data_IF_344195143801
#
_entry.id   IF_344195143801
#
_cell.length_a   1.000
_cell.length_b   1.000
_cell.length_c   1.000
_cell.angle_alpha   90.00
_cell.angle_beta   90.00
_cell.angle_gamma   90.00
#
_symmetry.space_group_name_H-M   'P 1'
#
loop_
_entity.id
_entity.type
_entity.pdbx_description
1 polymer ?
#
# COMPACT_ATOMS: atom_id res chain seq x y z
N UNK A 1 18.93 1.95 13.22
CA UNK A 1 18.74 0.82 13.90
C UNK A 1 20.40 -0.39 14.81
N UNK A 2 20.27 -0.25 13.77
CA UNK A 2 21.81 -1.64 13.90
C UNK A 2 22.94 -0.22 14.24
N UNK A 3 23.00 0.87 14.09
CA UNK A 3 23.99 2.04 14.29
C UNK A 3 24.04 2.39 15.86
N UNK A 4 22.55 2.03 16.49
CA UNK A 4 22.71 2.49 17.77
C UNK A 4 22.65 1.26 18.46
N UNK A 5 23.00 -0.02 18.00
CA UNK A 5 23.01 -1.05 19.05
C UNK A 5 24.93 -1.75 18.97
N UNK A 6 25.27 -0.82 17.93
CA UNK A 6 26.93 -1.42 17.38
C UNK A 6 27.45 -0.18 16.77
N UNK A 7 28.66 -0.65 17.46
CA UNK A 7 30.01 0.46 16.73
C UNK A 7 31.16 0.51 15.26
N UNK A 8 31.39 1.30 15.19
CA UNK A 8 32.44 1.17 14.27
C UNK A 8 33.59 0.54 14.67
N UNK A 9 33.92 -0.51 14.06
CA UNK A 9 35.78 -1.00 14.83
C UNK A 9 35.31 -1.87 15.59
N UNK A 10 34.16 -1.95 16.56
CA UNK A 10 33.94 -3.42 17.63
C UNK A 10 33.77 -4.53 16.54
N UNK A 11 34.26 -5.67 17.11
CA UNK A 11 34.55 -7.25 16.60
C UNK A 11 33.41 -7.97 16.91
N UNK A 12 32.39 -8.54 16.22
CA UNK A 12 31.35 -9.53 16.51
C UNK A 12 31.98 -10.84 15.89
N UNK A 13 31.60 -11.54 16.77
CA UNK A 13 32.42 -13.12 16.71
C UNK A 13 30.90 -14.16 16.55
N UNK A 14 30.98 -14.59 15.60
CA UNK A 14 29.95 -15.81 15.37
C UNK A 14 30.67 -17.57 15.67
N UNK A 15 29.11 -18.10 16.56
CA UNK A 15 29.51 -19.44 17.17
C UNK A 15 29.47 -21.05 16.14
N UNK A 16 28.87 -20.45 15.07
CA UNK A 16 29.00 -21.37 13.96
C UNK A 16 29.33 -20.43 12.71
N UNK A 17 30.23 -20.58 12.10
CA UNK A 17 30.57 -19.33 10.85
C UNK A 17 30.11 -20.22 9.71
N UNK A 18 29.74 -21.36 9.67
CA UNK A 18 28.93 -22.23 8.35
C UNK A 18 30.33 -21.99 7.48
N UNK A 19 29.87 -21.37 6.26
CA UNK A 19 30.45 -21.53 4.76
C UNK A 19 31.36 -20.16 4.79
N UNK A 20 32.16 -19.37 5.96
CA UNK A 20 32.82 -18.24 6.15
C UNK A 20 33.97 -18.86 6.57
N UNK A 21 35.26 -18.04 6.10
CA UNK A 21 36.72 -18.17 6.47
C UNK A 21 36.89 -18.04 7.91
N UNK A 22 36.21 -17.19 8.63
CA UNK A 22 36.74 -16.67 9.97
C UNK A 22 35.58 -16.41 10.97
N UNK A 23 35.97 -16.86 11.96
CA UNK A 23 35.09 -16.30 13.01
C UNK A 23 34.53 -15.00 13.46
N UNK A 24 35.44 -14.28 13.69
CA UNK A 24 35.62 -12.99 13.91
C UNK A 24 35.54 -11.62 13.27
N UNK A 25 34.45 -10.78 12.92
CA UNK A 25 34.51 -9.79 11.84
C UNK A 25 35.00 -8.38 12.59
N UNK A 26 35.28 -7.42 11.93
CA UNK A 26 35.14 -6.02 12.62
C UNK A 26 34.20 -5.41 11.95
N UNK A 27 33.40 -4.70 12.17
CA UNK A 27 32.44 -3.68 11.74
C UNK A 27 33.16 -2.56 11.21
N UNK A 28 33.01 -2.24 9.74
CA UNK A 28 33.72 -1.26 9.29
C UNK A 28 33.02 -0.18 9.04
N UNK A 29 31.06 -0.07 8.82
CA UNK A 29 30.04 0.81 8.69
C UNK A 29 28.95 0.14 8.49
N UNK A 30 28.16 1.01 8.37
CA UNK A 30 26.49 0.75 8.29
C UNK A 30 25.81 1.26 6.85
N UNK A 31 25.33 0.20 5.97
CA UNK A 31 25.18 0.60 4.75
C UNK A 31 23.38 0.27 4.79
N UNK A 32 22.13 0.60 3.82
CA UNK A 32 20.94 0.70 3.68
C UNK A 32 20.75 -0.15 2.40
N UNK A 33 20.11 -1.32 2.80
CA UNK A 33 20.04 -2.42 1.75
C UNK A 33 18.83 -1.90 0.61
N UNK A 34 19.07 -2.05 -0.79
CA UNK A 34 18.34 -2.08 -1.60
C UNK A 34 17.17 -3.02 -1.93
N UNK A 35 17.71 -4.45 -1.51
CA UNK A 35 17.37 -5.17 -1.38
C UNK A 35 15.58 -5.39 -0.18
N UNK A 36 16.12 -5.11 0.93
CA UNK A 36 15.14 -5.21 1.86
C UNK A 36 14.69 -3.95 2.09
N UNK A 37 13.42 -3.45 1.87
CA UNK A 37 12.50 -2.82 1.73
C UNK A 37 12.08 -1.86 2.81
N UNK A 38 11.71 -3.17 3.88
CA UNK A 38 11.42 -3.06 5.31
C UNK A 38 12.33 -3.18 6.63
N UNK A 39 12.08 -2.12 7.64
CA UNK A 39 12.92 -2.07 8.60
C UNK A 39 12.41 -3.01 9.73
N UNK A 40 11.24 -3.37 10.16
CA UNK A 40 10.51 -4.15 10.94
C UNK A 40 10.74 -5.84 10.57
N UNK A 41 10.82 -5.98 9.34
CA UNK A 41 10.44 -7.03 8.70
C UNK A 41 11.70 -8.03 8.32
N UNK A 42 12.85 -8.24 8.77
CA UNK A 42 13.97 -8.65 8.26
C UNK A 42 13.60 -10.15 7.76
N UNK A 43 12.61 -11.18 7.90
CA UNK A 43 12.79 -12.16 8.34
C UNK A 43 12.97 -13.00 9.78
N UNK A 44 12.56 -14.65 9.88
CA UNK A 44 12.57 -15.59 10.51
C UNK A 44 14.06 -16.30 10.28
N UNK A 45 14.61 -17.16 11.59
CA UNK A 45 15.26 -17.54 11.99
C UNK A 45 15.50 -18.73 12.46
N UNK A 46 16.15 -20.01 12.46
CA UNK A 46 15.97 -21.08 13.63
C UNK A 46 16.92 -20.92 14.34
N UNK A 47 17.85 -20.04 14.57
CA UNK A 47 18.63 -19.48 15.47
C UNK A 47 18.18 -18.78 16.71
N UNK A 48 18.50 -18.69 17.99
CA UNK A 48 17.86 -17.74 19.16
C UNK A 48 16.69 -17.54 19.19
N UNK A 49 16.33 -16.65 19.26
CA UNK A 49 14.42 -16.07 19.31
C UNK A 49 13.74 -16.09 18.32
N UNK A 50 14.51 -16.68 17.17
CA UNK A 50 13.27 -16.75 16.49
C UNK A 50 13.75 -15.81 15.06
N UNK A 51 13.77 -14.45 15.40
CA UNK A 51 14.04 -13.12 14.34
C UNK A 51 15.11 -12.74 13.85
N UNK A 52 15.00 -12.20 12.61
CA UNK A 52 16.52 -11.73 12.14
C UNK A 52 16.22 -10.15 12.46
N UNK A 53 17.70 -9.47 13.25
CA UNK A 53 17.67 -7.70 13.46
C UNK A 53 18.34 -7.06 12.49
N UNK A 54 18.91 -8.09 11.48
CA UNK A 54 19.75 -7.05 10.33
C UNK A 54 20.44 -8.07 9.58
N UNK A 55 21.36 -7.28 8.58
CA UNK A 55 21.72 -8.41 7.94
C UNK A 55 23.31 -7.82 7.55
N UNK A 56 24.47 -8.75 7.18
CA UNK A 56 26.07 -7.97 7.00
C UNK A 56 26.45 -8.42 5.77
N UNK A 57 27.25 -7.70 5.14
CA UNK A 57 27.60 -7.51 4.08
C UNK A 57 29.00 -7.68 3.76
N UNK A 58 29.97 -8.39 3.40
CA UNK A 58 31.44 -8.75 3.38
C UNK A 58 31.47 -8.91 1.90
N UNK A 59 33.37 -8.80 1.78
CA UNK A 59 33.97 -9.38 0.42
C UNK A 59 33.73 -10.70 0.05
N UNK A 60 34.30 -10.98 -1.04
CA UNK A 60 34.23 -12.54 -1.85
C UNK A 60 35.12 -12.87 -0.93
N UNK A 61 36.13 -12.65 -0.09
CA UNK A 61 37.37 -13.33 0.75
C UNK A 61 36.97 -13.93 2.13
N UNK A 62 35.75 -13.59 2.42
CA UNK A 62 35.17 -14.01 3.83
C UNK A 62 34.94 -15.60 3.52
N UNK A 63 34.00 -15.43 2.33
CA UNK A 63 33.90 -17.45 1.99
C UNK A 63 34.34 -18.31 1.55
N UNK A 64 34.53 -19.26 2.25
CA UNK A 64 35.63 -20.71 2.29
C UNK A 64 34.99 -21.15 0.95
N UNK A 65 33.67 -21.04 0.52
CA UNK A 65 33.15 -21.78 -0.71
C UNK A 65 33.49 -20.82 -2.18
N UNK A 66 34.01 -21.99 -3.15
CA UNK A 66 34.17 -21.04 -4.43
C UNK A 66 33.19 -21.26 -5.31
N UNK A 67 31.78 -21.71 -4.87
CA UNK A 67 30.94 -21.68 -5.43
C UNK A 67 29.33 -20.40 -4.54
N UNK A 68 29.04 -19.71 -5.49
CA UNK A 68 27.93 -18.67 -5.45
C UNK A 68 26.88 -19.43 -5.55
N UNK A 69 25.69 -19.28 -4.56
CA UNK A 69 24.49 -19.49 -4.46
C UNK A 69 23.02 -19.00 -4.62
N UNK A 70 23.43 -17.92 -4.92
CA UNK A 70 22.52 -16.77 -5.36
C UNK A 70 22.84 -15.81 -6.80
N UNK A 71 21.86 -16.16 -7.98
CA UNK A 71 21.88 -15.10 -9.00
C UNK A 71 20.89 -13.98 -9.00
N UNK A 72 21.19 -13.07 -9.59
CA UNK A 72 20.47 -11.48 -9.56
C UNK A 72 19.82 -11.46 -11.22
N UNK A 73 19.37 -12.48 -11.41
CA UNK A 73 18.97 -11.86 -12.86
C UNK A 73 18.03 -10.30 -13.46
N UNK A 74 18.19 -10.09 -14.37
CA UNK A 74 17.79 -9.14 -15.16
C UNK A 74 17.65 -9.60 -16.23
N UNK A 75 15.88 -9.06 -17.00
CA UNK A 75 15.41 -9.40 -18.01
C UNK A 75 15.84 -8.19 -19.22
N UNK A 76 15.71 -8.34 -20.47
CA UNK A 76 15.76 -6.96 -21.26
C UNK A 76 14.61 -6.56 -22.13
N UNK A 77 13.44 -7.48 -21.83
CA UNK A 77 12.12 -7.20 -22.40
C UNK A 77 11.25 -6.07 -21.56
N UNK A 78 11.92 -6.14 -20.11
CA UNK A 78 11.48 -5.49 -19.24
C UNK A 78 11.60 -3.98 -18.87
N UNK A 79 13.08 -3.79 -19.12
CA UNK A 79 13.64 -2.93 -19.00
C UNK A 79 13.19 -1.44 -18.77
N UNK A 80 12.16 -0.91 -19.80
CA UNK A 80 11.46 0.26 -20.26
C UNK A 80 10.23 0.03 -19.48
N UNK A 81 9.73 -1.10 -18.67
CA UNK A 81 8.29 -0.87 -17.67
C UNK A 81 8.54 -0.73 -16.32
N UNK A 82 7.29 -0.05 -16.22
CA UNK A 82 7.44 0.33 -14.51
C UNK A 82 7.62 -1.03 -13.69
N UNK A 83 8.15 -1.56 -12.47
CA UNK A 83 8.26 -2.43 -11.66
C UNK A 83 6.90 -2.38 -11.32
N UNK A 84 5.64 -1.42 -11.19
CA UNK A 84 4.52 -1.23 -10.61
C UNK A 84 3.17 -1.14 -11.20
N UNK A 85 3.41 -1.50 -12.78
CA UNK A 85 2.76 -2.01 -13.99
C UNK A 85 2.19 -3.54 -13.90
N UNK A 86 1.26 -3.80 -14.08
CA UNK A 86 0.63 -4.96 -14.00
C UNK A 86 1.21 -6.06 -15.37
N UNK A 87 1.57 -5.16 -16.39
CA UNK A 87 2.21 -5.60 -17.29
C UNK A 87 4.04 -6.07 -17.21
N UNK A 88 4.20 -5.55 -16.62
CA UNK A 88 5.67 -5.51 -15.81
C UNK A 88 5.64 -7.20 -15.25
N UNK A 89 4.70 -6.93 -14.31
CA UNK A 89 4.60 -8.23 -13.15
C UNK A 89 3.89 -9.62 -13.81
N UNK A 90 3.32 -9.22 -14.76
CA UNK A 90 2.72 -10.15 -15.96
C UNK A 90 3.64 -10.79 -16.61
N UNK A 91 4.94 -10.30 -17.13
CA UNK A 91 6.18 -10.45 -17.83
C UNK A 91 7.08 -11.26 -17.23
N UNK A 92 7.45 -10.92 -16.15
CA UNK A 92 8.40 -11.00 -15.10
C UNK A 92 7.63 -12.72 -14.61
N UNK A 93 6.46 -12.49 -14.09
CA UNK A 93 5.91 -13.81 -13.74
C UNK A 93 6.07 -14.99 -14.82
N UNK A 94 5.84 -14.55 -15.93
CA UNK A 94 5.99 -15.92 -17.28
C UNK A 94 7.38 -15.90 -17.18
N UNK A 95 8.78 -14.86 -16.92
CA UNK A 95 9.64 -15.37 -17.94
C UNK A 95 10.66 -16.19 -16.26
N UNK A 96 9.70 -15.92 -15.07
CA UNK A 96 10.08 -16.70 -13.94
C UNK A 96 10.37 -17.99 -14.15
N UNK A 97 8.65 -18.62 -14.50
CA UNK A 97 8.14 -19.63 -15.04
C UNK A 97 8.78 -20.13 -15.84
N UNK A 98 9.85 -19.39 -17.42
CA UNK A 98 9.96 -20.11 -18.18
C UNK A 98 11.40 -19.94 -17.88
N UNK A 99 12.11 -19.52 -17.20
CA UNK A 99 13.62 -19.72 -16.24
C UNK A 99 13.28 -20.86 -15.61
N UNK A 100 12.43 -21.32 -14.70
CA UNK A 100 12.04 -22.53 -13.49
C UNK A 100 12.02 -23.66 -14.42
N UNK A 101 11.44 -23.57 -15.64
CA UNK A 101 11.28 -24.67 -16.26
C UNK A 101 12.65 -25.35 -17.30
N UNK A 102 13.19 -24.31 -17.73
CA UNK A 102 14.59 -24.62 -18.16
C UNK A 102 15.88 -25.11 -16.84
N UNK A 103 15.34 -24.76 -16.01
CA UNK A 103 16.94 -24.77 -14.75
C UNK A 103 15.83 -26.34 -14.40
N UNK A 104 14.70 -26.86 -14.39
CA UNK A 104 14.59 -28.08 -13.94
C UNK A 104 14.75 -29.25 -15.07
N UNK A 105 15.08 -28.80 -16.36
CA UNK A 105 15.25 -29.67 -16.94
C UNK A 105 16.48 -30.33 -17.20
N UNK A 106 17.60 -29.25 -16.40
CA UNK A 106 19.14 -30.05 -16.21
C UNK A 106 18.89 -30.80 -14.68
N UNK A 107 18.18 -31.01 -13.56
CA UNK A 107 18.01 -31.40 -12.57
C UNK A 107 18.48 -32.52 -12.26
N UNK A 108 18.05 -33.77 -13.36
CA UNK A 108 17.90 -34.93 -13.47
C UNK A 108 20.14 -35.46 -13.98
N UNK A 109 20.48 -34.75 -15.28
CA UNK A 109 21.87 -34.52 -15.09
C UNK A 109 22.56 -34.63 -14.55
N UNK A 110 22.10 -33.07 -13.41
CA UNK A 110 23.24 -32.77 -11.80
C UNK A 110 22.97 -33.32 -10.82
N UNK A 111 22.05 -34.15 -10.75
CA UNK A 111 21.83 -35.22 -9.67
C UNK A 111 22.56 -36.35 -9.68
N UNK A 112 22.77 -36.67 -10.80
CA UNK A 112 23.62 -38.15 -11.45
C UNK A 112 25.18 -37.90 -11.32
N UNK A 113 25.06 -36.27 -11.61
CA UNK A 113 26.55 -35.78 -11.74
C UNK A 113 26.78 -35.68 -10.23
N UNK A 114 26.24 -35.24 -9.36
CA UNK A 114 26.30 -35.00 -7.52
C UNK A 114 26.53 -36.63 -7.78
N UNK A 115 25.61 -37.14 -7.47
CA UNK A 115 25.52 -38.55 -6.94
C UNK A 115 27.12 -39.33 -7.09
N UNK A 116 27.72 -39.17 -8.59
CA UNK A 116 28.98 -39.78 -9.03
C UNK A 116 30.14 -39.17 -8.02
N UNK A 117 30.32 -37.73 -8.25
CA UNK A 117 31.08 -37.20 -7.49
C UNK A 117 30.97 -37.70 -5.68
N UNK A 118 30.23 -37.57 -5.20
CA UNK A 118 29.99 -38.29 -3.97
C UNK A 118 30.45 -39.67 -3.84
N UNK A 119 30.00 -40.46 -4.33
CA UNK A 119 30.55 -41.82 -4.60
C UNK A 119 32.14 -41.88 -4.78
N UNK A 120 32.81 -41.02 -5.35
CA UNK A 120 34.19 -40.93 -5.46
C UNK A 120 34.80 -40.16 -4.37
N UNK A 121 34.08 -39.41 -4.14
CA UNK A 121 35.00 -39.28 -2.64
C UNK A 121 34.73 -40.03 -1.35
N UNK A 122 33.46 -40.19 -1.54
CA UNK A 122 33.26 -41.76 -0.47
C UNK A 122 34.12 -42.65 -0.45
N UNK A 123 34.71 -43.33 -1.76
CA UNK A 123 34.95 -44.29 -2.36
C UNK A 123 37.11 -43.70 -1.69
N UNK A 124 37.40 -42.30 -1.88
CA UNK A 124 38.52 -41.92 -1.78
C UNK A 124 38.98 -41.72 -0.24
N UNK A 125 37.86 -41.56 0.62
CA UNK A 125 38.26 -41.42 1.88
C UNK A 125 38.19 -42.67 2.95
N UNK A 126 37.77 -43.80 1.93
CA UNK A 126 37.33 -45.14 2.55
C UNK A 126 38.84 -45.38 2.37
N UNK A 127 39.25 -45.30 1.14
CA UNK A 127 40.29 -46.12 0.47
C UNK A 127 41.65 -45.54 1.36
N UNK A 128 41.55 -43.90 1.37
CA UNK A 128 42.85 -43.53 2.93
C UNK A 128 42.61 -43.86 3.98
N UNK A 129 41.75 -44.54 4.72
CA UNK A 129 41.84 -45.00 6.04
C UNK A 129 41.79 -46.43 5.91
N UNK A 130 41.36 -47.05 4.53
CA UNK A 130 42.22 -48.63 4.78
C UNK A 130 43.61 -48.93 4.40
N UNK A 131 43.98 -48.17 3.90
CA UNK A 131 45.27 -47.86 3.37
C UNK A 131 45.65 -47.35 4.76
N UNK A 132 46.06 -46.61 5.39
CA UNK A 132 46.20 -46.05 6.88
C UNK A 132 46.38 -47.26 7.61
N UNK A 133 44.95 -48.29 7.48
CA UNK A 133 45.23 -49.63 8.30
C UNK A 133 46.02 -50.64 7.77
N UNK A 134 46.83 -50.13 6.71
CA UNK A 134 47.89 -51.92 6.17
C UNK A 134 47.20 -52.46 5.63
N UNK A 135 45.62 -52.08 4.80
CA UNK A 135 45.21 -53.18 3.73
C UNK A 135 45.11 -52.14 2.40
N UNK A 136 46.12 -52.65 1.18
CA UNK A 136 46.24 -52.19 0.12
C UNK A 136 44.98 -52.24 -0.48
N UNK A 137 44.27 -51.08 -1.17
CA UNK A 137 42.85 -51.39 -2.17
C UNK A 137 42.73 -49.81 -2.55
N UNK A 138 42.35 -49.77 -4.36
CA UNK A 138 41.73 -48.85 -4.98
C UNK A 138 40.40 -48.36 -4.37
N UNK A 139 40.22 -47.12 -4.80
CA UNK A 139 39.45 -46.75 -4.16
C UNK A 139 38.16 -46.76 -5.22
N UNK A 140 38.38 -47.04 -6.53
CA UNK A 140 37.12 -47.51 -7.53
C UNK A 140 36.76 -48.94 -7.07
N UNK A 141 37.24 -50.06 -6.02
CA UNK A 141 37.48 -51.46 -5.38
C UNK A 141 35.85 -50.87 -4.43
N UNK A 142 36.33 -49.97 -3.72
CA UNK A 142 35.17 -49.80 -2.60
C UNK A 142 33.35 -49.49 -3.23
N UNK A 143 32.97 -50.64 -2.46
CA UNK A 143 31.61 -50.47 -3.04
C UNK A 143 30.84 -49.27 -2.05
N UNK A 144 30.47 -48.50 -2.31
CA UNK A 144 29.37 -47.23 -1.82
C UNK A 144 28.35 -47.81 -1.38
N UNK A 145 28.05 -48.27 0.00
CA UNK A 145 26.38 -48.42 0.16
C UNK A 145 25.42 -47.57 0.26
N UNK A 146 24.24 -47.66 -0.58
CA UNK A 146 23.55 -46.95 -0.80
C UNK A 146 22.78 -45.77 0.07
N UNK A 147 22.86 -46.51 1.20
CA UNK A 147 22.08 -45.73 2.33
C UNK A 147 23.21 -44.58 3.10
N UNK A 148 24.59 -44.44 2.54
CA UNK A 148 25.66 -43.68 2.96
C UNK A 148 25.28 -42.15 1.76
N UNK A 149 24.69 -42.13 0.78
CA UNK A 149 24.89 -41.40 -0.26
C UNK A 149 23.17 -41.04 0.16
N UNK A 150 22.74 -40.19 1.33
CA UNK A 150 21.69 -39.07 0.94
C UNK A 150 21.94 -38.04 0.49
N UNK A 151 21.91 -37.66 -0.42
CA UNK A 151 22.34 -36.49 -1.74
C UNK A 151 20.48 -35.81 -1.59
N UNK A 152 20.34 -34.55 -1.20
CA UNK A 152 19.18 -34.00 -1.40
C UNK A 152 18.72 -34.10 -3.12
N UNK A 153 17.52 -33.93 -3.28
CA UNK A 153 17.65 -33.75 -5.06
C UNK A 153 17.27 -32.15 -5.23
N UNK A 154 18.06 -31.42 -6.58
CA UNK A 154 18.81 -30.71 -6.17
C UNK A 154 17.64 -29.15 -6.96
N UNK A 155 17.21 -28.67 -5.91
CA UNK A 155 16.05 -27.58 -6.07
C UNK A 155 16.83 -26.34 -6.50
N UNK A 156 15.80 -25.32 -7.36
CA UNK A 156 16.05 -24.31 -7.66
C UNK A 156 14.79 -23.16 -7.14
N UNK A 157 15.29 -22.22 -6.41
CA UNK A 157 13.91 -21.54 -6.21
C UNK A 157 13.99 -20.21 -7.10
N UNK A 158 12.93 -19.80 -7.52
CA UNK A 158 13.03 -18.61 -8.44
C UNK A 158 12.16 -17.74 -7.93
N UNK A 159 12.73 -16.56 -7.70
CA UNK A 159 11.85 -15.49 -7.10
C UNK A 159 11.46 -13.96 -7.30
N UNK A 160 10.50 -13.72 -8.02
CA UNK A 160 10.61 -12.52 -8.10
C UNK A 160 10.82 -11.10 -7.33
N UNK A 161 10.24 -10.19 -7.45
CA UNK A 161 10.12 -8.59 -6.54
C UNK A 161 8.87 -9.24 -5.37
N UNK A 162 7.95 -9.50 -6.50
CA UNK A 162 6.62 -9.72 -5.87
C UNK A 162 6.28 -10.96 -4.50
N UNK A 163 7.98 -11.82 -4.56
CA UNK A 163 7.91 -12.49 -3.50
C UNK A 163 8.67 -11.74 -2.21
N UNK A 164 9.36 -10.77 -2.47
CA UNK A 164 9.38 -9.88 -1.18
C UNK A 164 8.38 -9.47 -0.45
N UNK A 165 8.22 -9.78 0.74
CA UNK A 165 7.51 -9.04 1.93
C UNK A 165 7.67 -7.89 1.64
N UNK A 166 8.76 -6.94 1.96
CA UNK A 166 9.27 -5.28 2.04
C UNK A 166 8.59 -4.82 0.82
N UNK A 167 8.41 -5.37 -0.54
CA UNK A 167 8.24 -4.92 -1.87
C UNK A 167 6.89 -5.23 -1.92
N UNK A 168 5.96 -6.26 -1.48
CA UNK A 168 4.74 -6.55 -1.44
C UNK A 168 3.94 -5.51 -0.51
N UNK A 169 4.34 -5.48 0.60
CA UNK A 169 3.49 -4.30 1.59
C UNK A 169 3.97 -2.93 1.29
N UNK A 170 4.94 -2.11 0.71
CA UNK A 170 5.16 -1.12 0.05
C UNK A 170 4.22 -0.96 -1.09
N UNK A 171 4.21 -1.94 -2.32
CA UNK A 171 2.85 -1.59 -3.25
C UNK A 171 1.44 -1.30 -3.00
N UNK A 172 1.16 -2.68 -1.94
CA UNK A 172 0.31 -2.72 -1.23
C UNK A 172 -0.06 -1.47 -0.43
N UNK A 173 0.25 -0.89 -0.10
CA UNK A 173 0.52 0.83 0.31
C UNK A 173 0.51 1.72 0.05
N UNK A 174 1.48 1.55 -1.27
CA UNK A 174 1.43 2.51 -2.66
C UNK A 174 -0.37 2.56 -3.20
N UNK A 175 -1.00 0.97 -3.65
CA UNK A 175 -2.03 1.28 -4.03
C UNK A 175 -3.15 1.79 -3.51
N UNK A 176 -3.04 1.93 -1.81
CA UNK A 176 -3.86 2.16 -0.90
C UNK A 176 -4.02 3.82 -1.04
N UNK A 177 -2.95 3.99 -1.18
CA UNK A 177 -3.14 5.79 -1.00
C UNK A 177 -2.85 6.35 -2.37
N UNK A 178 -3.14 5.69 -3.47
CA UNK A 178 -3.82 5.73 -4.83
C UNK A 178 -5.23 5.84 -5.12
N UNK A 179 -6.18 4.79 -4.31
CA UNK A 179 -6.99 5.07 -4.74
C UNK A 179 -7.42 6.12 -3.75
N UNK A 180 -7.14 6.80 -2.56
CA UNK A 180 -6.95 7.55 -2.02
C UNK A 180 -7.31 9.17 -2.43
N UNK A 181 -6.18 8.82 -3.00
CA UNK A 181 -5.76 10.04 -4.05
C UNK A 181 -6.77 10.33 -5.13
N UNK A 182 -7.35 8.94 -6.18
CA UNK A 182 -8.03 9.15 -6.78
C UNK A 182 -9.85 9.52 -6.22
N UNK A 183 -10.53 9.47 -4.97
CA UNK A 183 -11.35 9.41 -4.43
C UNK A 183 -11.26 10.40 -4.03
N UNK A 184 -10.85 11.22 -2.99
CA UNK A 184 -11.11 12.48 -2.13
C UNK A 184 -10.83 13.70 -2.67
N UNK A 185 -10.25 13.54 -4.04
CA UNK A 185 -10.60 15.09 -5.06
C UNK A 185 -11.67 14.84 -5.41
N UNK A 186 -12.71 14.39 -5.98
CA UNK A 186 -14.09 14.48 -6.51
C UNK A 186 -14.66 15.01 -5.54
N UNK A 187 -14.76 14.66 -4.25
CA UNK A 187 -15.89 15.26 -3.25
C UNK A 187 -15.55 16.65 -2.71
N UNK A 188 -13.95 17.19 -2.50
CA UNK A 188 -13.28 18.12 -2.33
C UNK A 188 -13.76 18.93 -3.82
N UNK A 189 -13.35 18.79 -4.79
CA UNK A 189 -13.69 19.92 -5.65
C UNK A 189 -15.52 20.22 -6.10
N UNK A 190 -16.52 18.89 -5.77
CA UNK A 190 -17.44 19.21 -5.74
C UNK A 190 -18.19 20.07 -4.83
N UNK A 191 -17.88 19.91 -3.89
CA UNK A 191 -17.90 20.95 -2.27
C UNK A 191 -17.31 22.61 -2.95
N UNK A 192 -16.30 22.44 -3.01
CA UNK A 192 -15.55 23.77 -3.01
C UNK A 192 -16.28 24.27 -4.33
N UNK A 193 -16.68 23.72 -5.55
CA UNK A 193 -17.28 24.21 -6.78
C UNK A 193 -18.50 24.78 -6.42
N UNK A 194 -18.98 24.23 -5.87
CA UNK A 194 -20.72 23.93 -5.18
C UNK A 194 -20.94 25.59 -4.55
N UNK A 195 -19.51 26.02 -3.46
CA UNK A 195 -19.44 27.02 -2.76
C UNK A 195 -19.01 28.20 -3.59
N UNK A 196 -17.91 28.09 -3.91
CA UNK A 196 -17.72 29.27 -5.09
C UNK A 196 -18.91 29.51 -6.04
N UNK A 197 -19.53 28.88 -6.68
CA UNK A 197 -20.50 29.10 -7.42
C UNK A 197 -21.19 29.93 -6.73
N UNK A 198 -22.06 29.47 -5.69
CA UNK A 198 -23.25 30.10 -5.16
C UNK A 198 -22.18 31.73 -4.15
N UNK A 199 -21.38 31.55 -4.33
CA UNK A 199 -20.74 32.68 -3.49
C UNK A 199 -20.43 34.09 -4.80
N UNK A 200 -19.75 33.37 -6.07
CA UNK A 200 -19.91 34.48 -7.22
C UNK A 200 -21.29 35.12 -7.80
N UNK A 201 -22.21 34.00 -7.97
CA UNK A 201 -23.72 34.43 -7.70
C UNK A 201 -24.04 35.58 -6.87
N UNK A 202 -23.90 35.35 -5.44
CA UNK A 202 -24.03 36.44 -4.58
C UNK A 202 -23.37 37.88 -4.64
N UNK A 203 -22.21 37.86 -4.90
CA UNK A 203 -21.11 38.78 -5.05
C UNK A 203 -21.90 39.31 -6.63
N UNK A 204 -22.17 39.00 -7.90
CA UNK A 204 -23.04 39.76 -8.74
C UNK A 204 -24.20 40.39 -8.29
N UNK A 205 -25.13 39.57 -7.83
CA UNK A 205 -26.52 40.22 -6.79
C UNK A 205 -25.79 41.33 -6.35
N UNK A 206 -25.07 41.18 -5.15
CA UNK A 206 -24.51 42.43 -3.93
C UNK A 206 -24.54 43.78 -4.87
N UNK A 207 -23.48 43.58 -6.16
CA UNK A 207 -23.41 44.68 -6.88
C UNK A 207 -24.32 45.15 -7.84
N UNK A 208 -25.58 44.55 -7.75
CA UNK A 208 -26.26 45.17 -8.67
C UNK A 208 -26.89 46.55 -8.38
N UNK A 209 -27.01 46.66 -7.64
CA UNK A 209 -27.00 48.36 -7.89
C UNK A 209 -26.16 49.26 -8.24
N UNK A 210 -24.61 48.94 -8.47
CA UNK A 210 -23.36 49.43 -9.27
C UNK A 210 -23.31 49.57 -10.07
N UNK A 211 -23.72 48.22 -10.98
CA UNK A 211 -24.11 47.61 -11.87
C UNK A 211 -24.98 48.77 -12.81
N UNK A 212 -26.45 49.12 -12.29
CA UNK A 212 -27.09 49.74 -12.56
C UNK A 212 -26.95 51.25 -12.22
N UNK A 213 -25.98 52.13 -11.66
CA UNK A 213 -25.42 53.09 -11.83
C UNK A 213 -24.51 53.12 -13.13
N UNK A 214 -23.50 52.24 -13.28
CA UNK A 214 -22.17 52.38 -14.83
C UNK A 214 -23.17 52.27 -15.72
N UNK A 215 -25.06 51.47 -15.80
CA UNK A 215 -25.33 51.62 -17.10
C UNK A 215 -26.37 52.69 -17.38
N UNK A 216 -26.78 54.04 -16.06
CA UNK A 216 -27.08 55.08 -16.40
C UNK A 216 -26.18 55.63 -16.49
N UNK A 217 -25.23 55.70 -16.25
CA UNK A 217 -23.66 56.70 -16.48
C UNK A 217 -23.16 56.45 -17.90
N UNK A 218 -24.11 55.67 -18.52
CA UNK A 218 -23.43 55.17 -20.36
C UNK A 218 -22.74 54.28 -20.04
N UNK A 219 -21.52 53.33 -19.55
CA UNK A 219 -20.73 52.08 -19.94
C UNK A 219 -21.43 51.63 -20.16
N UNK A 220 -20.84 51.08 -21.29
CA UNK A 220 -20.89 49.73 -21.82
C UNK A 220 -21.39 48.86 -21.25
N UNK A 221 -21.97 47.27 -21.47
CA UNK A 221 -21.97 46.31 -21.17
C UNK A 221 -20.76 45.51 -20.71
N UNK A 222 -19.56 45.33 -22.26
CA UNK A 222 -18.63 45.20 -21.99
C UNK A 222 -17.66 46.09 -20.79
N UNK A 223 -17.61 46.82 -21.02
CA UNK A 223 -16.95 47.62 -19.87
C UNK A 223 -17.17 47.32 -18.06
N UNK A 224 -18.38 46.83 -18.11
CA UNK A 224 -19.24 46.36 -16.63
C UNK A 224 -18.52 44.80 -16.41
N UNK A 225 -18.56 43.87 -17.68
CA UNK A 225 -18.20 42.89 -17.38
C UNK A 225 -16.72 42.28 -17.35
N UNK A 226 -16.01 43.60 -17.69
CA UNK A 226 -14.48 43.51 -17.62
C UNK A 226 -13.95 43.58 -16.05
N UNK A 227 -15.02 44.44 -15.18
CA UNK A 227 -14.82 44.18 -13.93
C UNK A 227 -14.77 42.60 -13.37
N UNK A 228 -15.98 42.05 -13.38
CA UNK A 228 -15.80 41.21 -13.11
C UNK A 228 -15.40 39.88 -13.42
N UNK A 229 -14.95 39.85 -14.65
CA UNK A 229 -14.09 38.79 -15.19
C UNK A 229 -12.67 38.85 -14.59
N UNK A 230 -11.89 40.35 -14.58
CA UNK A 230 -10.80 40.60 -13.70
C UNK A 230 -10.58 39.43 -12.16
N UNK A 231 -12.11 40.10 -11.60
CA UNK A 231 -12.06 39.37 -10.16
C UNK A 231 -12.31 38.02 -10.32
N UNK A 232 -13.26 37.41 -10.90
CA UNK A 232 -12.98 36.25 -10.61
C UNK A 232 -12.34 35.55 -11.11
N UNK A 233 -11.56 35.89 -12.40
CA UNK A 233 -10.31 34.88 -13.13
C UNK A 233 -9.15 35.23 -11.99
N UNK A 234 -9.07 36.71 -11.18
CA UNK A 234 -7.58 36.59 -10.46
C UNK A 234 -8.11 36.42 -8.98
N UNK A 235 -9.06 36.09 -8.30
CA UNK A 235 -9.65 35.26 -7.31
C UNK A 235 -9.35 33.88 -7.59
N UNK A 236 -9.77 32.70 -8.90
CA UNK A 236 -9.22 31.44 -9.19
C UNK A 236 -7.91 31.26 -9.38
N UNK A 237 -7.12 31.57 -9.99
CA UNK A 237 -5.31 31.76 -9.98
C UNK A 237 -5.06 32.16 -9.00
N UNK A 238 -5.24 33.03 -8.35
CA UNK A 238 -4.37 32.92 -6.57
C UNK A 238 -4.87 32.18 -5.62
N UNK A 239 -6.28 31.00 -5.59
CA UNK A 239 -6.93 30.55 -4.76
C UNK A 239 -6.00 29.19 -5.76
N UNK A 240 -5.63 29.08 -6.80
CA UNK A 240 -4.73 27.81 -7.36
C UNK A 240 -3.45 28.07 -7.11
N UNK A 241 -3.06 28.77 -7.30
CA UNK A 241 -1.29 29.01 -6.92
C UNK A 241 -1.48 28.73 -5.26
N UNK A 242 -1.96 29.10 -4.84
CA UNK A 242 -1.77 29.50 -3.55
C UNK A 242 -2.03 27.36 -2.78
N UNK A 243 -2.97 26.87 -3.19
CA UNK A 243 -3.48 25.74 -2.68
C UNK A 243 -2.25 24.84 -3.44
N UNK A 244 -2.10 25.26 -5.07
CA UNK A 244 -0.82 24.25 -5.42
C UNK A 244 0.85 24.07 -4.92
N UNK A 245 0.90 25.98 -4.43
CA UNK A 245 2.01 25.65 -3.51
C UNK A 245 2.11 25.10 -2.12
N UNK A 246 0.80 25.59 -1.64
CA UNK A 246 0.88 24.43 -0.14
C UNK A 246 0.73 23.22 -0.08
N UNK A 247 0.11 23.00 -1.25
CA UNK A 247 -0.19 20.98 -1.19
C UNK A 247 1.05 20.50 -1.97
N UNK A 248 1.72 21.19 -2.89
CA UNK A 248 3.24 20.47 -3.26
C UNK A 248 4.47 20.57 -2.38
N UNK A 249 4.20 22.03 -1.01
CA UNK A 249 5.28 21.65 -0.28
C UNK A 249 4.94 20.94 0.85
N UNK A 250 3.64 21.40 1.26
CA UNK A 250 3.45 21.00 2.82
C UNK A 250 3.70 19.10 2.90
N UNK A 251 2.33 18.99 1.98
CA UNK A 251 1.48 17.34 2.67
C UNK A 251 2.62 16.47 1.86
N UNK A 252 3.11 16.96 0.44
CA UNK A 252 4.34 15.28 0.16
C UNK A 252 5.21 15.04 1.40
N UNK A 253 5.97 16.22 2.14
CA UNK A 253 6.53 16.07 3.30
C UNK A 253 6.03 15.01 4.55
N UNK A 254 5.32 15.48 4.58
CA UNK A 254 4.25 14.44 5.90
C UNK A 254 4.28 13.45 5.49
N UNK A 255 3.36 13.27 4.52
CA UNK A 255 3.11 12.02 3.64
C UNK A 255 3.78 11.11 4.01
N UNK A 256 5.17 11.14 3.25
CA UNK A 256 6.25 10.65 2.78
C UNK A 256 7.27 10.42 3.84
N UNK A 257 7.55 11.11 5.39
CA UNK A 257 8.10 10.77 6.14
C UNK A 257 7.08 9.66 7.17
N UNK A 258 5.67 9.83 7.13
CA UNK A 258 4.97 8.69 7.63
C UNK A 258 4.77 7.45 6.78
N UNK A 259 5.33 7.39 5.68
CA UNK A 259 4.88 6.72 5.09
C UNK A 259 6.34 5.51 4.84
N UNK A 260 7.67 5.93 4.75
CA UNK A 260 8.25 5.82 4.73
C UNK A 260 9.57 5.51 5.87
N UNK A 261 8.81 5.75 6.85
CA UNK A 261 9.24 6.00 8.40
C UNK A 261 10.26 4.19 8.87
N UNK A 262 8.78 3.48 7.97
CA UNK A 262 9.67 1.95 8.27
C UNK A 262 10.54 1.04 7.34
N UNK A 263 10.30 2.05 6.45
CA UNK A 263 11.24 1.84 4.95
C UNK A 263 12.22 2.20 5.17
N UNK A 264 13.43 1.06 4.27
CA UNK A 264 14.78 1.50 4.82
C UNK A 264 15.23 2.65 3.40
N UNK A 265 14.22 2.74 2.69
CA UNK A 265 13.78 3.55 1.78
C UNK A 265 15.25 5.07 2.03
N UNK A 266 15.71 5.94 1.25
CA UNK A 266 16.16 6.76 1.85
C UNK A 266 15.22 8.10 2.30
N UNK A 267 15.35 9.06 2.60
CA UNK A 267 14.22 10.46 2.55
C UNK A 267 14.52 11.62 1.08
N UNK A 268 15.26 10.74 0.19
CA UNK A 268 15.51 11.54 -0.90
C UNK A 268 14.01 11.00 -1.89
N UNK A 269 13.22 11.90 -1.89
CA UNK A 269 12.39 11.90 -2.93
C UNK A 269 12.55 12.82 -3.75
N UNK A 270 12.03 12.38 -5.29
CA UNK A 270 11.98 13.55 -6.14
C UNK A 270 10.19 13.43 -6.72
N UNK A 271 9.75 15.25 -6.33
CA UNK A 271 8.67 15.50 -6.82
C UNK A 271 8.33 15.30 -8.11
N UNK A 272 7.49 14.76 -8.91
CA UNK A 272 6.83 14.46 -9.93
C UNK A 272 5.61 15.81 -10.20
N UNK A 273 6.16 16.71 -10.13
CA UNK A 273 5.01 17.67 -10.74
C UNK A 273 3.83 17.13 -11.68
N UNK A 274 2.48 17.14 -11.33
CA UNK A 274 1.79 16.39 -11.72
C UNK A 274 0.76 17.63 -12.40
N UNK A 275 1.44 17.74 -13.63
CA UNK A 275 0.66 19.12 -14.42
C UNK A 275 -0.83 18.64 -14.55
N UNK A 276 -1.28 17.97 -14.93
CA UNK A 276 -3.02 16.74 -15.37
C UNK A 276 -3.69 17.38 -14.04
N UNK A 277 -3.47 16.97 -12.88
CA UNK A 277 -4.66 17.78 -11.80
C UNK A 277 -4.58 19.01 -11.57
N UNK A 278 -3.30 19.50 -11.36
CA UNK A 278 -3.92 21.09 -11.35
C UNK A 278 -4.13 21.49 -12.75
N UNK A 279 -3.95 20.95 -13.95
CA UNK A 279 -4.65 21.86 -14.84
C UNK A 279 -6.01 21.63 -14.84
N UNK A 280 -7.13 20.49 -14.33
CA UNK A 280 -8.52 19.77 -13.66
C UNK A 280 -8.98 20.76 -12.83
N UNK A 281 -8.03 21.01 -11.73
CA UNK A 281 -8.64 22.10 -10.76
C UNK A 281 -8.42 23.12 -11.07
N UNK A 282 -7.50 24.03 -12.43
CA UNK A 282 -7.67 25.06 -12.45
C UNK A 282 -8.85 25.72 -13.36
N UNK A 283 -9.35 24.34 -13.94
CA UNK A 283 -10.59 24.56 -15.19
C UNK A 283 -11.41 24.26 -13.88
N UNK A 284 -11.46 23.72 -13.36
CA UNK A 284 -12.78 23.37 -12.43
C UNK A 284 -12.80 24.92 -11.22
N UNK A 285 -11.69 25.45 -11.11
CA UNK A 285 -12.00 26.60 -10.45
C UNK A 285 -12.61 27.94 -11.34
N UNK A 286 -11.75 27.90 -12.60
CA UNK A 286 -12.60 29.07 -13.68
C UNK A 286 -14.29 28.99 -13.80
N UNK A 287 -14.40 27.37 -13.90
CA UNK A 287 -16.12 27.54 -14.47
C UNK A 287 -16.62 27.61 -13.32
N UNK A 288 -16.27 27.06 -12.18
CA UNK A 288 -16.76 27.43 -11.09
C UNK A 288 -17.18 28.85 -10.58
N UNK A 289 -16.27 29.80 -10.78
CA UNK A 289 -16.00 31.14 -10.35
C UNK A 289 -16.68 32.25 -11.83
N UNK A 290 -15.35 32.12 -13.05
CA UNK A 290 -16.03 33.00 -13.97
C UNK A 290 -16.84 32.73 -14.77
N UNK A 291 -16.90 31.57 -15.32
CA UNK A 291 -17.82 31.32 -15.77
C UNK A 291 -19.23 31.47 -15.63
N UNK A 292 -19.37 31.33 -14.12
CA UNK A 292 -20.68 31.02 -13.23
C UNK A 292 -21.13 32.71 -13.40
N UNK A 293 -20.07 33.30 -13.16
CA UNK A 293 -20.41 35.15 -12.33
C UNK A 293 -20.63 36.22 -13.78
N UNK A 294 -20.16 34.95 -14.88
CA UNK A 294 -20.48 35.78 -16.63
C UNK A 294 -21.67 35.28 -16.67
N UNK A 295 -21.94 33.99 -15.88
CA UNK A 295 -23.88 33.70 -16.57
C UNK A 295 -24.49 34.81 -16.01
N UNK A 296 -24.46 34.90 -14.44
CA UNK A 296 -25.22 35.98 -13.70
C UNK A 296 -25.50 37.63 -14.00
N UNK A 297 -24.14 37.93 -14.20
CA UNK A 297 -23.93 39.14 -14.90
C UNK A 297 -24.37 39.56 -15.81
N UNK A 298 -24.61 38.64 -17.27
CA UNK A 298 -25.17 37.96 -18.70
C UNK A 298 -26.52 38.44 -18.39
N UNK A 299 -27.31 37.73 -17.36
CA UNK A 299 -28.55 37.70 -17.27
C UNK A 299 -29.58 39.37 -16.52
N UNK A 300 -28.35 39.74 -15.56
CA UNK A 300 -28.58 41.16 -14.87
C UNK A 300 -28.12 42.24 -15.57
N UNK A 301 -27.31 42.47 -16.72
CA UNK A 301 -27.45 43.45 -17.84
C UNK A 301 -28.30 43.20 -18.94
N UNK A 302 -29.30 42.18 -19.00
CA UNK A 302 -30.13 42.31 -20.09
C UNK A 302 -31.09 43.34 -19.22
N UNK A 303 -30.92 43.32 -17.68
CA UNK A 303 -32.35 44.43 -16.84
C UNK A 303 -32.25 45.58 -17.26
N UNK A 304 -33.30 46.35 -17.51
CA UNK A 304 -33.40 48.02 -17.94
C UNK A 304 -32.31 48.70 -16.62
N UNK A 305 -32.12 49.89 -16.62
CA UNK A 305 -31.24 50.74 -15.48
C UNK A 305 -32.10 50.56 -14.38
N UNK A 306 -33.26 51.76 -14.27
CA UNK A 306 -34.55 51.38 -13.45
C UNK A 306 -34.71 50.59 -12.60
N UNK A 307 -34.63 49.33 -13.01
CA UNK A 307 -34.83 48.31 -12.14
C UNK A 307 -33.93 47.58 -11.41
N UNK A 308 -32.76 48.05 -12.06
CA UNK A 308 -31.40 47.66 -10.85
C UNK A 308 -30.62 48.59 -10.29
N UNK A 309 -31.34 49.52 -9.99
CA UNK A 309 -30.90 50.54 -8.92
C UNK A 309 -32.64 50.68 -7.95
N UNK A 310 -33.28 49.56 -8.16
CA UNK A 310 -34.04 49.44 -7.05
C UNK A 310 -33.35 47.37 -6.61
N UNK A 311 -34.15 47.33 -4.54
CA UNK A 311 -33.64 46.03 -4.58
C UNK A 311 -34.79 45.38 -5.14
N UNK A 312 -34.46 44.03 -5.12
CA UNK A 312 -34.15 42.64 -6.14
C UNK A 312 -36.25 42.56 -5.43
N UNK A 313 -37.17 42.23 -6.18
CA UNK A 313 -38.06 41.45 -5.42
C UNK A 313 -37.87 40.37 -5.06
N UNK A 314 -38.80 40.17 -3.91
CA UNK A 314 -38.44 38.85 -3.65
C UNK A 314 -38.78 37.58 -4.57
N UNK A 315 -38.07 36.16 -4.79
CA UNK A 315 -38.03 35.56 -5.54
C UNK A 315 -40.03 34.74 -5.34
N UNK A 316 -40.84 34.56 -6.14
CA UNK A 316 -42.00 34.25 -6.02
C UNK A 316 -42.09 32.65 -5.20
N UNK A 317 -42.77 32.68 -4.43
CA UNK A 317 -42.90 31.82 -3.29
C UNK A 317 -43.76 30.39 -4.12
N UNK A 318 -43.14 29.21 -4.58
CA UNK A 318 -43.84 28.16 -4.99
C UNK A 318 -44.47 27.23 -3.90
N UNK A 319 -45.50 26.49 -4.19
CA UNK A 319 -46.10 25.44 -3.23
C UNK A 319 -44.44 24.73 -2.92
N UNK A 320 -44.51 23.76 -1.97
CA UNK A 320 -43.17 22.93 -1.93
C UNK A 320 -43.83 21.58 -1.77
N UNK A 321 -43.23 20.66 -2.36
CA UNK A 321 -43.21 19.02 -1.92
C UNK A 321 -43.62 18.64 -0.70
N UNK A 322 -43.50 19.34 0.51
CA UNK A 322 -43.59 18.76 1.66
C UNK A 322 -45.57 19.25 1.68
N UNK A 323 -46.01 20.07 1.14
CA UNK A 323 -47.17 20.26 1.12
C UNK A 323 -48.20 18.89 0.93
N UNK A 324 -47.40 18.24 0.07
CA UNK A 324 -48.16 17.17 -0.64
C UNK A 324 -48.24 15.87 0.20
N UNK A 325 -47.57 15.87 1.25
CA UNK A 325 -47.51 14.97 2.39
C UNK A 325 -48.02 15.12 3.50
N UNK A 326 -49.49 15.58 3.60
CA UNK A 326 -50.47 15.75 4.29
C UNK A 326 -50.04 15.29 6.13
N UNK A 327 -49.57 14.16 6.42
CA UNK A 327 -48.77 13.60 7.68
C UNK A 327 -48.00 14.18 8.41
N UNK A 328 -46.48 14.42 7.64
CA UNK A 328 -46.06 15.67 7.98
C UNK A 328 -46.44 16.94 7.91
N UNK A 329 -46.71 17.41 7.14
CA UNK A 329 -47.17 18.64 7.37
C UNK A 329 -48.35 19.40 8.35
N UNK A 330 -49.28 18.32 8.77
CA UNK A 330 -50.15 18.71 10.14
C UNK A 330 -49.22 18.84 11.59
N UNK A 331 -47.86 17.60 11.28
CA UNK A 331 -47.15 18.01 12.71
C UNK A 331 -46.10 19.02 12.63
N UNK A 332 -46.49 19.90 11.49
CA UNK A 332 -45.29 21.32 11.38
C UNK A 332 -46.12 22.10 12.27
N UNK A 333 -44.97 23.15 12.98
CA UNK A 333 -45.28 24.02 13.66
C UNK A 333 -45.47 25.29 12.41
N UNK A 334 -46.24 26.40 12.80
CA UNK A 334 -46.70 27.34 11.77
C UNK A 334 -45.38 28.42 11.63
N UNK A 335 -44.15 28.04 12.48
CA UNK A 335 -43.01 28.47 11.94
C UNK A 335 -41.78 27.86 11.39
N UNK A 336 -42.18 26.12 11.25
CA UNK A 336 -41.91 25.29 10.58
C UNK A 336 -42.16 25.33 9.36
N UNK A 337 -43.09 25.61 9.31
CA UNK A 337 -43.93 25.64 7.84
C UNK A 337 -43.92 27.15 6.84
N UNK A 338 -43.19 28.31 7.46
CA UNK A 338 -42.51 29.40 7.11
C UNK A 338 -41.28 29.23 6.80
N UNK A 339 -40.64 28.44 7.72
CA UNK A 339 -39.03 28.01 6.96
C UNK A 339 -38.97 27.21 6.00
N UNK A 340 -39.97 26.22 6.20
CA UNK A 340 -39.88 25.55 4.70
C UNK A 340 -40.01 26.22 3.71
N UNK A 341 -40.95 26.51 3.57
CA UNK A 341 -41.45 27.71 2.13
C UNK A 341 -40.41 28.36 1.87
N UNK A 342 -40.14 29.27 2.95
CA UNK A 342 -38.22 30.08 2.62
C UNK A 342 -37.12 29.33 1.99
N UNK A 343 -37.05 28.21 2.64
CA UNK A 343 -35.87 27.12 2.47
C UNK A 343 -35.69 26.88 0.59
N UNK A 344 -37.15 26.45 0.38
CA UNK A 344 -37.50 26.37 -1.09
C UNK A 344 -37.86 27.20 -1.72
N UNK A 345 -37.93 28.88 -1.55
CA UNK A 345 -37.81 30.01 -2.04
C UNK A 345 -36.68 30.20 -2.63
N UNK A 346 -35.64 29.84 -1.83
CA UNK A 346 -34.03 30.12 -2.30
C UNK A 346 -33.08 28.26 -2.51
N UNK A 347 -33.64 28.39 -3.38
CA UNK A 347 -33.09 26.73 -4.23
C UNK A 347 -31.85 26.54 -3.99
N UNK A 348 -30.86 27.78 -4.89
CA UNK A 348 -29.55 27.62 -4.69
C UNK A 348 -28.59 27.86 -3.52
N UNK A 349 -29.41 28.82 -2.38
CA UNK A 349 -28.39 28.88 -1.21
C UNK A 349 -28.93 27.68 -0.56
N UNK A 350 -30.34 27.01 -0.47
CA UNK A 350 -30.76 25.31 0.39
C UNK A 350 -29.81 24.21 -0.26
N UNK A 351 -29.66 24.14 -1.42
CA UNK A 351 -28.76 23.42 -2.38
C UNK A 351 -27.25 23.34 -1.80
N UNK A 352 -26.66 24.53 -1.39
CA UNK A 352 -25.11 24.88 -1.26
C UNK A 352 -25.13 23.99 0.26
N UNK A 353 -26.20 24.71 1.32
CA UNK A 353 -26.04 24.62 2.70
C UNK A 353 -26.07 23.45 2.24
N UNK A 354 -27.24 22.28 1.75
CA UNK A 354 -27.46 21.21 1.97
C UNK A 354 -26.29 19.85 1.59
N UNK A 355 -25.35 20.49 0.56
CA UNK A 355 -24.49 19.50 0.07
C UNK A 355 -23.18 20.05 0.90
N UNK A 356 -23.03 21.38 1.36
CA UNK A 356 -21.73 21.53 1.94
C UNK A 356 -21.63 21.10 3.41
N UNK A 357 -22.87 21.34 4.20
CA UNK A 357 -23.09 20.68 5.42
C UNK A 357 -22.85 18.85 5.23
N UNK A 358 -23.63 18.24 3.95
CA UNK A 358 -23.82 16.55 4.03
C UNK A 358 -21.64 16.45 4.13
N UNK A 359 -21.23 17.23 2.81
CA UNK A 359 -19.94 17.02 2.58
C UNK A 359 -19.02 17.28 3.79
N UNK A 360 -19.11 18.02 4.47
CA UNK A 360 -18.02 18.29 5.65
C UNK A 360 -18.42 17.19 6.38
N UNK A 361 -19.72 16.61 6.88
CA UNK A 361 -20.30 15.80 7.61
C UNK A 361 -19.72 14.63 7.29
N UNK A 362 -19.99 14.16 5.76
CA UNK A 362 -19.44 12.76 5.04
C UNK A 362 -17.82 12.35 4.74
N UNK A 363 -17.36 13.78 5.16
CA UNK A 363 -16.00 13.86 5.31
C UNK A 363 -15.37 13.26 7.24
N UNK A 364 -16.03 14.30 7.78
CA UNK A 364 -15.96 13.71 9.37
C UNK A 364 -15.89 11.94 9.63
N UNK A 365 -17.29 11.92 9.51
CA UNK A 365 -17.95 10.33 9.25
C UNK A 365 -17.00 9.13 8.93
N UNK A 366 -16.37 9.73 7.03
CA UNK A 366 -15.52 8.79 7.21
C UNK A 366 -13.80 8.98 7.81
N UNK A 367 -13.30 9.97 8.47
CA UNK A 367 -12.40 10.08 9.20
C UNK A 367 -12.24 9.10 10.21
N UNK A 368 -13.61 9.25 10.90
CA UNK A 368 -13.93 8.72 12.11
C UNK A 368 -14.07 7.08 11.78
N UNK A 369 -14.83 6.96 10.44
CA UNK A 369 -15.32 5.51 10.30
C UNK A 369 -13.48 4.83 9.81
N UNK A 370 -12.51 5.51 9.48
CA UNK A 370 -11.27 4.61 9.25
C UNK A 370 -10.61 4.27 10.24
N UNK A 371 -10.73 5.22 11.14
CA UNK A 371 -10.13 5.90 12.70
C UNK A 371 -10.94 4.14 13.68
N UNK A 372 -12.17 4.27 13.95
CA UNK A 372 -13.24 3.42 14.74
C UNK A 372 -12.88 1.77 14.12
N UNK A 373 -12.67 1.25 12.14
CA UNK A 373 -12.65 0.45 11.85
C UNK A 373 -11.01 -0.25 12.29
N UNK A 374 -9.76 0.86 12.29
CA UNK A 374 -8.62 0.47 12.60
C UNK A 374 -7.90 0.13 14.07
N UNK A 375 -9.26 0.80 15.10
CA UNK A 375 -9.48 0.67 16.53
C UNK A 375 -9.62 -0.77 17.00
N UNK A 376 -9.66 -1.63 17.89
CA UNK A 376 -9.88 -2.46 18.67
C UNK A 376 -9.97 -3.92 17.56
N UNK A 377 -9.23 -3.58 16.43
CA UNK A 377 -9.22 -4.77 15.56
C UNK A 377 -8.00 -5.77 16.02
N UNK A 378 -7.02 -5.34 16.69
CA UNK A 378 -5.84 -6.40 17.60
C UNK A 378 -6.61 -7.09 18.69
N UNK A 379 -7.90 -6.13 19.66
CA UNK A 379 -8.44 -7.27 20.55
C UNK A 379 -9.49 -8.34 19.82
N UNK A 380 -10.18 -7.75 18.89
CA UNK A 380 -11.24 -9.06 18.33
C UNK A 380 -10.14 -10.17 18.09
N UNK A 381 -9.20 -9.66 16.99
CA UNK A 381 -8.49 -11.12 16.43
C UNK A 381 -7.32 -11.57 17.86
N UNK A 382 -7.14 -11.09 18.64
CA UNK A 382 -6.15 -11.71 19.35
C UNK A 382 -7.07 -11.93 20.66
N UNK A 383 -8.05 -11.47 21.20
CA UNK A 383 -9.25 -12.03 22.15
C UNK A 383 -10.25 -12.95 21.89
N UNK A 384 -11.06 -13.07 20.76
CA UNK A 384 -11.98 -13.94 20.16
C UNK A 384 -11.70 -14.26 18.68
N UNK A 385 -11.01 -13.94 17.92
CA UNK A 385 -10.78 -14.99 16.82
C UNK A 385 -9.21 -16.06 16.99
N UNK A 386 -8.16 -15.10 17.57
CA UNK A 386 -6.96 -16.52 17.55
C UNK A 386 -7.06 -16.27 18.89
N UNK A 387 -7.52 -17.40 19.23
CA UNK A 387 -7.56 -17.91 21.07
C UNK A 387 -5.99 -18.64 21.52
N UNK A 388 -5.39 -19.20 20.14
CA UNK A 388 -3.94 -19.66 20.98
C UNK A 388 -2.84 -19.06 21.11
N UNK A 389 -2.25 -19.13 22.27
CA UNK A 389 -1.52 -17.69 22.70
C UNK A 389 0.20 -18.54 21.83
N UNK A 390 0.27 -19.48 21.72
CA UNK A 390 2.01 -20.24 20.79
C UNK A 390 0.89 -20.64 19.63
N UNK A 391 2.19 -21.44 18.64
CA UNK A 391 1.98 -22.31 17.66
C UNK A 391 3.28 -22.66 18.11
N UNK A 392 2.89 -24.54 18.03
CA UNK A 392 4.52 -25.52 18.14
C UNK A 392 4.33 -26.16 16.47
N UNK A 393 5.64 -25.79 15.77
CA UNK A 393 5.94 -26.24 14.83
C UNK A 393 6.45 -28.24 14.99
N UNK A 394 5.83 -29.05 14.78
CA UNK A 394 6.46 -30.51 14.57
C UNK A 394 6.89 -30.75 13.19
N UNK A 395 8.25 -31.44 13.37
CA UNK A 395 9.06 -32.20 12.09
C UNK A 395 8.30 -33.21 11.64
N UNK A 396 8.70 -33.25 10.67
CA UNK A 396 7.75 -33.89 9.33
C UNK A 396 7.97 -35.51 9.60
N UNK A 397 9.32 -35.82 10.13
CA UNK A 397 9.94 -37.09 10.57
C UNK A 397 9.86 -36.97 11.91
N UNK A 398 8.91 -37.71 13.37
CA UNK A 398 9.49 -37.94 14.32
C UNK A 398 8.89 -39.33 15.10
N UNK A 399 10.26 -39.68 15.71
CA UNK A 399 10.18 -41.17 15.82
C UNK A 399 9.06 -41.33 17.11
N UNK A 400 8.67 -42.99 16.95
CA UNK A 400 7.60 -43.28 18.00
C UNK A 400 8.50 -42.41 19.00
N UNK A 401 9.08 -42.59 19.30
CA UNK A 401 9.67 -41.90 21.15
C UNK A 401 9.63 -40.97 21.17
N UNK A 402 9.95 -39.82 20.44
CA UNK A 402 10.25 -38.78 20.74
C UNK A 402 8.44 -38.01 20.36
N UNK A 403 7.53 -38.75 19.56
CA UNK A 403 6.11 -38.57 19.78
C UNK A 403 5.91 -38.66 20.85
N UNK A 404 5.47 -39.89 21.69
CA UNK A 404 5.52 -40.04 23.20
C UNK A 404 6.21 -38.77 24.17
N UNK A 405 7.03 -38.29 24.60
CA UNK A 405 7.74 -37.27 24.44
C UNK A 405 7.05 -35.68 24.24
N UNK A 406 6.72 -35.65 23.07
CA UNK A 406 5.87 -34.15 22.53
C UNK A 406 4.69 -34.33 23.43
N UNK A 407 3.64 -35.44 23.31
CA UNK A 407 2.48 -35.74 23.70
C UNK A 407 2.36 -35.97 25.60
N UNK A 408 3.38 -36.30 26.28
CA UNK A 408 3.36 -35.71 27.24
C UNK A 408 3.97 -34.42 28.08
N UNK A 409 4.95 -33.74 26.90
CA UNK A 409 4.41 -32.34 27.00
C UNK A 409 3.75 -31.27 27.01
N UNK A 410 2.65 -31.86 25.95
CA UNK A 410 1.41 -31.30 25.45
C UNK A 410 -0.05 -31.57 26.76
N UNK A 411 0.61 -32.03 27.93
CA UNK A 411 -0.43 -33.16 28.52
C UNK A 411 -0.13 -32.39 30.03
N UNK A 412 0.81 -31.01 30.54
CA UNK A 412 1.37 -30.66 30.97
C UNK A 412 -0.10 -30.04 32.18
N UNK A 413 -0.04 -29.89 33.05
CA UNK A 413 -0.60 -29.05 33.52
C UNK A 413 -1.26 -27.44 32.95
N UNK A 414 -0.37 -26.42 32.93
CA UNK A 414 -0.68 -25.36 32.37
C UNK A 414 -1.14 -25.26 30.96
N UNK A 415 -1.00 -26.30 30.63
CA UNK A 415 -2.02 -26.65 28.86
C UNK A 415 -3.41 -27.03 28.85
N UNK A 416 -4.07 -26.19 28.34
CA UNK A 416 -5.26 -26.06 28.43
C UNK A 416 -6.52 -26.65 27.35
N UNK A 417 -5.66 -26.33 26.26
CA UNK A 417 -6.08 -27.32 24.70
C UNK A 417 -5.14 -27.19 23.90
N UNK A 418 -5.03 -28.44 23.05
CA UNK A 418 -4.28 -28.89 22.06
C UNK A 418 -4.99 -29.28 20.67
N UNK A 419 -4.98 -28.03 19.32
CA UNK A 419 -5.41 -28.42 18.21
C UNK A 419 -4.83 -28.51 17.43
N UNK A 420 -4.42 -29.89 16.71
CA UNK A 420 -3.67 -30.09 15.39
C UNK A 420 -4.51 -29.49 14.59
N UNK A 421 -3.19 -28.99 13.73
CA UNK A 421 -3.75 -28.60 12.38
C UNK A 421 -2.53 -28.95 11.41
N UNK A 422 -3.20 -29.34 9.95
CA UNK A 422 -2.22 -29.50 9.17
C UNK A 422 -2.41 -28.29 8.30
N UNK A 423 -1.10 -27.32 7.38
CA UNK A 423 -1.14 -26.60 7.04
C UNK A 423 -0.17 -26.39 5.70
N UNK A 424 -0.75 -25.78 4.58
CA UNK A 424 0.39 -26.51 3.06
C UNK A 424 0.36 -24.72 2.33
N UNK A 425 1.52 -24.16 2.57
CA UNK A 425 0.98 -22.84 2.21
C UNK A 425 1.47 -23.52 0.02
N UNK A 426 0.47 -22.58 -0.40
CA UNK A 426 0.35 -22.38 -1.47
C UNK A 426 0.73 -20.99 -2.48
N UNK A 427 1.10 -21.09 -3.61
CA UNK A 427 0.91 -19.30 -4.45
C UNK A 427 0.29 -19.71 -5.45
N UNK A 428 -0.69 -18.43 -5.66
CA UNK A 428 -1.75 -18.26 -6.64
C UNK A 428 -1.19 -17.21 -7.17
N UNK A 429 -1.06 -17.20 -8.73
CA UNK A 429 -0.47 -15.60 -9.75
C UNK A 429 -2.21 -15.34 -10.05
N UNK A 430 -2.00 -13.96 -10.09
CA UNK A 430 -3.44 -13.11 -10.25
C UNK A 430 -3.68 -12.57 -12.08
N UNK A 431 -4.13 -12.82 -12.85
CA UNK A 431 -3.55 -12.18 -14.44
C UNK A 431 -3.82 -10.68 -14.09
N UNK A 432 -5.06 -10.76 -13.56
CA UNK A 432 -5.39 -8.59 -13.27
C UNK A 432 -4.98 -7.86 -12.92
N UNK A 433 -4.25 -8.44 -11.78
CA UNK A 433 -3.57 -7.35 -11.19
C UNK A 433 -1.86 -7.83 -11.10
N UNK A 434 -1.48 -9.06 -11.63
CA UNK A 434 -0.40 -9.47 -12.49
C UNK A 434 0.14 -9.61 -10.63
N UNK A 435 -0.41 -10.11 -9.51
CA UNK A 435 0.54 -10.21 -8.22
C UNK A 435 0.25 -11.93 -8.28
N UNK A 436 1.33 -11.89 -7.26
CA UNK A 436 1.49 -13.18 -7.06
C UNK A 436 1.21 -13.60 -5.48
N UNK A 437 -0.08 -14.13 -4.67
CA UNK A 437 -0.45 -14.59 -3.47
C UNK A 437 -0.25 -16.17 -2.60
N UNK A 438 -0.15 -15.63 -1.77
CA UNK A 438 0.30 -16.95 -1.26
C UNK A 438 -0.99 -17.14 0.04
N UNK A 439 -1.48 -18.57 -0.55
CA UNK A 439 -2.76 -19.49 0.29
C UNK A 439 -2.49 -19.71 1.10
N UNK A 440 -2.54 -19.67 2.38
CA UNK A 440 -1.96 -20.70 3.86
C UNK A 440 -3.34 -21.59 3.73
N UNK A 441 -3.50 -22.94 3.41
CA UNK A 441 -4.71 -23.61 3.53
C UNK A 441 -4.42 -24.67 4.74
N UNK A 442 -5.56 -24.37 5.74
CA UNK A 442 -5.74 -24.91 7.08
C UNK A 442 -6.61 -26.02 7.41
N UNK A 443 -6.26 -27.19 7.36
CA UNK A 443 -7.09 -28.12 7.94
C UNK A 443 -7.18 -28.31 9.19
N UNK A 444 -8.03 -28.67 10.31
CA UNK A 444 -8.01 -29.48 11.52
C UNK A 444 -7.98 -30.75 11.14
N UNK A 445 -8.00 -31.57 12.37
CA UNK A 445 -7.82 -32.90 12.35
C UNK A 445 -9.68 -33.12 12.69
N UNK A 446 -10.32 -32.34 12.59
CA UNK A 446 -11.83 -32.35 12.44
C UNK A 446 -12.42 -31.54 12.04
N UNK A 447 -13.61 -31.77 11.40
CA UNK A 447 -14.68 -30.59 10.73
C UNK A 447 -15.84 -30.56 11.57
N UNK A 448 -15.89 -31.31 12.50
CA UNK A 448 -16.82 -31.24 13.43
C UNK A 448 -17.70 -30.11 14.00
N UNK A 449 -16.41 -29.27 14.54
CA UNK A 449 -16.56 -27.59 14.64
C UNK A 449 -16.46 -26.76 13.70
N UNK A 450 -16.20 -27.06 12.39
CA UNK A 450 -16.35 -26.75 11.10
C UNK A 450 -17.48 -24.84 10.94
N UNK A 451 -18.33 -25.89 11.18
CA UNK A 451 -20.03 -25.44 11.05
C UNK A 451 -20.80 -24.31 12.01
N UNK A 452 -19.90 -23.69 12.97
CA UNK A 452 -20.65 -22.56 13.51
C UNK A 452 -20.47 -20.78 13.41
#
# INVERSE_FOLDING_TARGET
>A
MLKNKYHIGEKISFVKPGILKNKTYKIVGFVKSSEFLDKTQFGQTNIGNGRLIGFAVTTHNAFASPVYQVSRVTFKNIANLSPFSVTYRNRVYHDQNKLQKALNKNRQDKYDKYVQLYQKQYQKKAAEQLIKKGIPITPEQIEVPKNKIQIDYPSYTINSREESQGYSSYRADSERVEVLANVFPVFLFAVAALVSLTTMMRFVEEERTNIGTFKALGYSNASIAFKFLLYSTSAAILGVILGASLGYTFLPNMIIKAYLASSTLGSDYQLNFAWWPLLISLIIALLATTAVSMLTLYQTLKEKPAALLLPKPPKNGSRILLEHIPWLWKHMSFSAKVTARNIFRYKSRMLMTIFGVAGCTGLLGMGFGIRDSLQGIGNIQYSAVQKNDIIALKSKHVTKKEQHELDSIFKEKDITQTNAVQYQQLTKHLNQSGSTENIMMITPESAANFRK
#
